data_IF_495712028217
#
_entry.id   IF_495712028217
#
_cell.length_a   1.000
_cell.length_b   1.000
_cell.length_c   1.000
_cell.angle_alpha   90.00
_cell.angle_beta   90.00
_cell.angle_gamma   90.00
#
_symmetry.space_group_name_H-M   'P 1'
#
loop_
_entity.id
_entity.type
_entity.pdbx_description
1 polymer ?
#
# COMPACT_ATOMS: atom_id res chain seq x y z
N UNK A 1 -8.13 -32.34 0.54
CA UNK A 1 -7.59 -33.15 1.10
C UNK A 1 -8.29 -34.62 0.88
N UNK A 2 -7.02 -35.57 0.28
CA UNK A 2 -7.62 -37.23 0.20
C UNK A 2 -8.19 -38.15 1.56
N UNK A 3 -8.69 -38.23 1.33
CA UNK A 3 -9.33 -39.26 1.82
C UNK A 3 -8.90 -40.28 2.52
N UNK A 4 -8.38 -41.15 3.33
CA UNK A 4 -6.83 -42.07 3.74
C UNK A 4 -7.53 -43.46 3.19
N UNK A 5 -9.07 -43.75 3.49
CA UNK A 5 -9.48 -44.80 3.32
C UNK A 5 -10.52 -45.24 2.09
N UNK A 6 -10.00 -44.55 1.01
CA UNK A 6 -10.39 -44.87 -0.72
C UNK A 6 -9.45 -45.70 -1.05
N UNK A 7 -9.68 -47.24 -1.17
CA UNK A 7 -8.81 -47.99 -2.18
C UNK A 7 -8.26 -47.77 -3.62
N UNK A 8 -9.14 -46.63 -4.20
CA UNK A 8 -8.71 -45.74 -5.56
C UNK A 8 -8.75 -44.60 -5.01
N UNK A 9 -7.16 -44.01 -5.61
CA UNK A 9 -6.51 -42.76 -5.70
C UNK A 9 -7.85 -41.86 -6.86
N UNK A 10 -7.90 -40.97 -7.03
CA UNK A 10 -8.49 -39.93 -7.87
C UNK A 10 -7.61 -39.81 -9.18
N UNK A 11 -8.04 -40.05 -10.47
CA UNK A 11 -7.39 -40.05 -11.53
C UNK A 11 -7.14 -38.72 -12.44
N UNK A 12 -5.93 -37.93 -12.00
CA UNK A 12 -5.79 -36.38 -12.49
C UNK A 12 -5.65 -36.49 -14.06
N UNK A 13 -6.16 -36.34 -14.65
CA UNK A 13 -6.54 -35.92 -16.18
C UNK A 13 -5.80 -34.72 -16.76
N UNK A 14 -5.57 -33.41 -15.95
CA UNK A 14 -4.89 -32.56 -16.53
C UNK A 14 -4.81 -31.16 -14.77
N UNK A 15 -3.72 -30.41 -15.06
CA UNK A 15 -3.43 -29.64 -13.64
C UNK A 15 -2.71 -28.56 -14.60
N UNK A 16 -3.74 -27.31 -14.56
CA UNK A 16 -3.40 -25.87 -14.99
C UNK A 16 -3.20 -25.12 -13.82
N UNK A 17 -2.21 -24.27 -14.46
CA UNK A 17 -1.85 -22.66 -13.39
C UNK A 17 -1.94 -21.82 -13.74
N UNK A 18 -2.78 -20.93 -13.68
CA UNK A 18 -3.29 -19.72 -13.94
C UNK A 18 -2.48 -18.55 -12.83
N UNK A 19 -1.88 -17.70 -13.38
CA UNK A 19 -0.74 -16.27 -12.71
C UNK A 19 -2.80 -15.32 -12.68
N UNK A 20 -3.23 -14.97 -11.93
CA UNK A 20 -3.95 -13.87 -11.83
C UNK A 20 -3.53 -12.59 -11.47
N UNK A 21 -3.54 -11.45 -12.06
CA UNK A 21 -3.36 -10.23 -11.27
C UNK A 21 -4.23 -9.20 -12.36
N UNK A 22 -4.14 -7.81 -11.63
CA UNK A 22 -4.80 -6.77 -12.47
C UNK A 22 -4.31 -6.35 -13.85
N UNK A 23 -4.50 -6.04 -14.76
CA UNK A 23 -4.34 -6.11 -16.17
C UNK A 23 -3.63 -4.76 -16.53
N UNK A 24 -3.12 -3.78 -15.69
CA UNK A 24 -2.91 -2.55 -16.12
C UNK A 24 -1.42 -2.69 -17.38
N UNK A 25 -1.42 -1.79 -18.19
CA UNK A 25 -0.64 -2.15 -19.14
C UNK A 25 0.81 -1.53 -18.82
N UNK A 26 1.60 -2.41 -19.30
CA UNK A 26 3.23 -2.01 -19.13
C UNK A 26 3.37 -1.03 -20.32
N UNK A 27 4.34 0.31 -19.31
CA UNK A 27 4.61 1.25 -19.86
C UNK A 27 6.22 1.58 -19.92
N UNK A 28 7.01 0.95 -19.57
CA UNK A 28 8.25 0.54 -20.00
C UNK A 28 8.86 -0.61 -19.90
N UNK A 29 10.62 -0.71 -20.53
CA UNK A 29 10.99 -1.53 -20.58
C UNK A 29 12.17 -1.59 -20.09
N UNK A 30 12.75 -2.50 -19.74
CA UNK A 30 14.55 -2.00 -18.77
C UNK A 30 15.31 -3.39 -19.22
N UNK A 31 16.23 -2.89 -19.95
CA UNK A 31 17.40 -3.66 -20.35
C UNK A 31 18.69 -3.38 -20.22
N UNK A 32 19.17 -4.29 -20.18
CA UNK A 32 21.13 -3.29 -19.65
C UNK A 32 21.85 -4.36 -19.55
N UNK A 33 23.56 -4.19 -19.78
CA UNK A 33 24.19 -5.07 -20.38
C UNK A 33 24.62 -5.82 -18.94
N UNK A 34 24.17 -5.99 -17.91
CA UNK A 34 23.99 -7.00 -16.40
C UNK A 34 22.91 -7.57 -16.52
N UNK A 35 23.27 -8.94 -16.61
CA UNK A 35 22.06 -10.03 -16.54
C UNK A 35 21.93 -10.12 -14.99
N UNK A 36 22.07 -9.43 -13.89
CA UNK A 36 22.05 -9.52 -12.71
C UNK A 36 20.96 -8.19 -12.74
N UNK A 37 20.85 -7.25 -13.06
CA UNK A 37 19.92 -6.19 -13.34
C UNK A 37 18.68 -6.41 -13.71
N UNK A 38 18.88 -7.01 -14.97
CA UNK A 38 17.51 -7.84 -15.46
C UNK A 38 16.86 -8.90 -14.70
N UNK A 39 17.58 -9.39 -14.12
CA UNK A 39 17.06 -10.74 -13.42
C UNK A 39 16.45 -10.07 -12.42
N UNK A 40 16.95 -9.02 -11.53
CA UNK A 40 16.30 -8.51 -10.54
C UNK A 40 14.81 -7.56 -10.95
N UNK A 41 14.62 -6.72 -12.04
CA UNK A 41 14.06 -6.10 -12.68
C UNK A 41 12.93 -6.76 -13.28
N UNK A 42 12.80 -7.69 -13.48
CA UNK A 42 12.35 -9.01 -14.04
C UNK A 42 11.50 -9.85 -12.19
N UNK A 43 12.01 -10.11 -11.31
CA UNK A 43 11.92 -10.49 -10.21
C UNK A 43 10.87 -9.48 -9.43
N UNK A 44 11.44 -8.09 -9.61
CA UNK A 44 11.02 -6.53 -9.04
C UNK A 44 9.17 -6.92 -9.98
N UNK A 45 9.12 -6.66 -11.08
CA UNK A 45 7.86 -6.23 -12.07
C UNK A 45 7.01 -7.91 -11.48
N UNK A 46 7.56 -9.27 -11.33
CA UNK A 46 6.63 -10.50 -10.97
C UNK A 46 5.67 -10.25 -9.86
N UNK A 47 7.06 -9.70 -8.45
CA UNK A 47 6.21 -9.24 -7.32
C UNK A 47 5.25 -8.53 -7.02
N UNK A 48 4.88 -7.38 -8.02
CA UNK A 48 4.53 -6.52 -8.37
C UNK A 48 3.47 -6.74 -8.90
N UNK A 49 3.21 -7.57 -9.87
CA UNK A 49 2.29 -8.21 -10.34
C UNK A 49 1.56 -9.45 -9.53
N UNK A 50 2.20 -9.85 -8.71
CA UNK A 50 1.15 -10.80 -7.86
C UNK A 50 0.81 -10.19 -6.54
N UNK A 51 0.63 -9.13 -6.34
CA UNK A 51 0.37 -8.29 -5.33
C UNK A 51 -0.34 -7.62 -5.91
N UNK A 52 -0.55 -6.96 -6.85
CA UNK A 52 -1.79 -5.88 -8.02
C UNK A 52 -2.69 -6.54 -8.30
N UNK A 53 -3.80 -6.72 -7.41
CA UNK A 53 -5.51 -7.57 -7.91
C UNK A 53 -6.24 -6.54 -7.77
N UNK A 54 -7.09 -6.43 -6.82
CA UNK A 54 -8.35 -5.42 -6.64
C UNK A 54 -7.63 -4.32 -5.55
N UNK A 55 -6.75 -4.86 -4.91
CA UNK A 55 -6.11 -3.64 -4.05
C UNK A 55 -4.67 -4.13 -4.14
N UNK A 56 -3.51 -3.08 -3.91
CA UNK A 56 -2.01 -3.59 -3.88
C UNK A 56 -2.15 -3.96 -2.43
N UNK A 57 -1.48 -5.52 -1.94
CA UNK A 57 -1.48 -6.10 -1.22
C UNK A 57 -0.24 -6.39 -0.79
N UNK A 58 0.53 -6.13 0.97
CA UNK A 58 1.89 -6.18 1.07
C UNK A 58 2.19 -7.51 1.10
N UNK A 59 1.87 -8.87 0.82
CA UNK A 59 1.79 -10.18 0.81
C UNK A 59 0.81 -11.16 -0.21
N UNK A 60 1.14 -11.70 -1.54
CA UNK A 60 0.42 -12.37 -2.20
C UNK A 60 -0.09 -13.83 -1.63
N UNK A 61 0.23 -14.27 -0.20
CA UNK A 61 -0.25 -15.58 0.09
C UNK A 61 -0.46 -15.96 1.73
N UNK A 62 -0.25 -14.71 2.46
CA UNK A 62 -0.59 -14.55 3.61
C UNK A 62 -1.34 -13.94 4.32
N UNK A 63 -1.29 -12.40 4.47
CA UNK A 63 -2.34 -11.48 4.90
C UNK A 63 -3.59 -10.80 3.62
N UNK A 64 -2.48 -10.99 2.78
CA UNK A 64 -3.74 -10.28 1.51
C UNK A 64 -4.41 -9.13 1.85
N UNK A 65 -3.80 -8.24 2.74
CA UNK A 65 -4.34 -6.85 2.89
C UNK A 65 -4.07 -5.67 1.98
N UNK A 66 -5.04 -4.73 1.80
CA UNK A 66 -4.42 -3.39 1.32
C UNK A 66 -4.08 -2.69 1.80
N UNK A 67 -2.87 -2.59 2.52
CA UNK A 67 -2.43 -1.87 3.56
C UNK A 67 -1.85 -0.59 2.65
N UNK A 68 -2.11 0.55 2.88
CA UNK A 68 -2.22 1.38 2.32
C UNK A 68 -0.51 1.99 2.15
N UNK A 69 -0.09 1.89 3.36
CA UNK A 69 1.58 2.44 2.81
C UNK A 69 2.62 1.82 1.73
N UNK A 70 1.99 0.58 1.18
CA UNK A 70 2.45 -0.38 -0.28
C UNK A 70 1.98 0.61 -1.67
N UNK A 71 0.91 1.66 -1.47
CA UNK A 71 0.67 2.93 -2.57
C UNK A 71 1.93 3.53 -2.32
N UNK A 72 2.53 4.43 -1.82
CA UNK A 72 3.59 5.02 -1.77
C UNK A 72 4.80 4.69 -1.87
N UNK A 73 5.16 3.81 -0.72
CA UNK A 73 6.37 3.14 -0.93
C UNK A 73 7.12 2.78 -2.25
N UNK A 74 6.13 1.90 -3.08
CA UNK A 74 6.03 1.21 -3.32
C UNK A 74 5.81 1.88 -5.12
N UNK A 75 4.89 3.08 -5.13
CA UNK A 75 4.53 3.69 -6.00
C UNK A 75 5.11 4.28 -7.27
N UNK A 76 6.42 4.84 -6.74
CA UNK A 76 7.31 5.35 -8.13
C UNK A 76 7.40 4.50 -8.78
N UNK A 77 8.12 2.74 -8.40
CA UNK A 77 8.32 1.72 -8.74
C UNK A 77 7.17 1.26 -9.96
N UNK A 78 6.00 1.22 -9.54
CA UNK A 78 4.71 0.94 -10.11
C UNK A 78 4.39 1.84 -10.94
N UNK A 79 4.45 3.18 -11.20
CA UNK A 79 3.86 4.46 -12.17
C UNK A 79 5.36 4.22 -13.27
N UNK A 80 6.37 4.15 -13.03
CA UNK A 80 7.41 3.71 -14.00
C UNK A 80 7.51 2.21 -14.96
N UNK A 81 6.64 1.52 -14.32
CA UNK A 81 5.97 0.12 -14.69
C UNK A 81 4.94 0.04 -15.49
N UNK A 82 4.08 0.42 -14.93
CA UNK A 82 2.59 -0.26 -15.66
C UNK A 82 1.67 1.39 -15.57
N UNK A 83 0.75 1.70 -16.38
CA UNK A 83 -0.50 2.51 -16.50
C UNK A 83 -1.21 2.59 -15.61
N UNK A 84 -0.80 3.43 -14.59
CA UNK A 84 -2.19 3.08 -13.10
C UNK A 84 -2.99 3.88 -12.86
N UNK A 85 -3.40 4.44 -14.38
CA UNK A 85 -4.34 6.11 -14.15
C UNK A 85 -5.83 5.62 -13.86
N UNK A 86 -6.49 4.49 -13.97
CA UNK A 86 -7.70 3.62 -13.53
C UNK A 86 -7.29 2.89 -12.24
N UNK A 87 -6.18 2.14 -11.55
CA UNK A 87 -5.84 1.78 -10.47
C UNK A 87 -6.04 2.78 -9.23
N UNK A 88 -5.39 3.99 -9.62
CA UNK A 88 -4.97 5.33 -8.93
C UNK A 88 -6.63 5.72 -8.33
N UNK A 89 -7.68 5.82 -9.49
CA UNK A 89 -9.04 6.31 -9.37
C UNK A 89 -9.56 5.14 -8.34
N UNK A 90 -9.41 3.90 -8.39
CA UNK A 90 -9.91 2.84 -8.06
C UNK A 90 -9.41 2.97 -6.23
N UNK A 91 -7.97 3.07 -5.85
CA UNK A 91 -7.62 3.52 -4.61
C UNK A 91 -7.98 4.45 -4.14
N UNK A 92 -8.05 5.80 -4.62
CA UNK A 92 -8.89 6.85 -3.79
C UNK A 92 -10.37 6.61 -3.60
N UNK A 93 -11.37 5.34 -4.48
CA UNK A 93 -12.63 5.55 -4.00
C UNK A 93 -12.73 4.82 -2.96
N UNK A 94 -11.94 3.79 -3.03
CA UNK A 94 -11.64 2.56 -1.46
C UNK A 94 -10.94 3.85 -0.21
N UNK A 95 -10.62 4.63 -0.42
CA UNK A 95 -10.02 5.37 0.31
C UNK A 95 -11.40 6.18 1.28
N UNK A 96 -11.78 6.98 -0.33
CA UNK A 96 -13.31 7.65 0.32
C UNK A 96 -14.10 7.11 1.44
N UNK A 97 -14.33 5.78 0.56
CA UNK A 97 -15.23 5.07 1.38
C UNK A 97 -15.10 4.28 2.40
N UNK A 98 -13.62 4.44 3.03
CA UNK A 98 -12.92 3.89 4.12
C UNK A 98 -12.86 4.99 5.04
N UNK A 99 -13.15 6.38 4.62
CA UNK A 99 -13.22 7.54 5.36
C UNK A 99 -14.04 7.41 6.76
N UNK A 100 -13.08 7.59 7.78
CA UNK A 100 -14.23 7.85 9.15
C UNK A 100 -14.89 9.25 8.87
N UNK A 101 -15.80 9.65 9.72
CA UNK A 101 -16.68 10.57 9.85
C UNK A 101 -16.02 12.03 10.58
N UNK A 102 -14.51 11.37 11.11
CA UNK A 102 -13.85 12.48 12.11
C UNK A 102 -12.44 12.74 11.46
N UNK A 103 -12.37 12.30 9.81
CA UNK A 103 -11.44 12.47 9.01
C UNK A 103 -10.21 11.15 9.13
N UNK A 104 -10.54 10.60 9.93
CA UNK A 104 -8.94 8.93 9.97
C UNK A 104 -9.50 8.19 8.75
N UNK A 105 -8.64 8.07 8.10
CA UNK A 105 -8.03 6.78 7.00
C UNK A 105 -7.48 6.16 7.58
N UNK A 106 -8.55 4.30 7.81
CA UNK A 106 -8.18 3.53 8.20
C UNK A 106 -6.50 3.05 7.09
N UNK A 107 -5.64 2.41 7.88
CA UNK A 107 -3.97 1.65 7.34
C UNK A 107 -4.69 0.93 5.82
N UNK A 108 -6.10 0.06 6.28
CA UNK A 108 -6.15 -0.78 5.22
C UNK A 108 -7.31 -0.45 4.12
N UNK A 109 -7.77 -0.07 2.89
CA UNK A 109 -8.68 0.01 2.48
C UNK A 109 -8.72 -0.37 1.11
N UNK A 110 -10.25 -1.44 0.75
CA UNK A 110 -11.11 -1.10 1.66
C UNK A 110 -10.93 -1.89 3.43
N UNK A 111 -11.53 -1.09 3.83
CA UNK A 111 -11.32 -1.65 5.27
C UNK A 111 -12.59 -2.97 5.65
N UNK A 112 -11.84 -4.11 5.00
CA UNK A 112 -13.04 -5.37 5.08
C UNK A 112 -12.07 -6.18 6.66
N UNK A 113 -10.91 -5.92 7.18
CA UNK A 113 -10.86 -6.17 8.40
C UNK A 113 -10.45 -4.98 9.65
N UNK A 114 -10.72 -4.92 10.34
CA UNK A 114 -11.00 -3.87 11.53
C UNK A 114 -9.70 -4.32 12.60
N UNK A 115 -8.82 -3.30 12.94
CA UNK A 115 -7.96 -3.69 13.92
C UNK A 115 -8.00 -2.22 14.55
N UNK A 116 -7.55 -2.68 15.61
CA UNK A 116 -7.21 -1.53 16.99
C UNK A 116 -6.03 -0.80 17.01
N UNK A 117 -5.73 0.13 17.43
CA UNK A 117 -4.70 1.18 17.80
C UNK A 117 -3.55 1.41 16.48
N UNK A 118 -2.78 1.12 16.43
CA UNK A 118 -1.68 2.35 15.60
C UNK A 118 -1.76 0.64 14.37
N UNK A 119 -2.73 -0.30 14.32
CA UNK A 119 -2.45 -0.56 13.38
C UNK A 119 -3.61 -0.75 12.44
N UNK A 120 -4.52 0.47 12.58
CA UNK A 120 -5.74 1.22 12.01
C UNK A 120 -5.84 2.35 11.90
N UNK A 121 -4.03 3.17 13.01
CA UNK A 121 -4.24 4.30 12.50
C UNK A 121 -3.06 5.05 12.59
N UNK A 122 -2.34 4.93 11.57
CA UNK A 122 -0.65 4.94 11.99
C UNK A 122 -0.91 6.29 10.26
N UNK A 123 0.16 7.06 10.87
CA UNK A 123 -0.11 8.66 9.50
C UNK A 123 1.02 7.97 8.25
N UNK A 124 1.36 7.20 8.53
CA UNK A 124 2.36 6.02 7.92
C UNK A 124 1.68 5.82 6.23
N UNK A 125 0.41 4.99 6.61
CA UNK A 125 -0.22 4.13 6.04
C UNK A 125 -1.35 5.55 5.62
N UNK A 126 -2.18 5.99 6.52
CA UNK A 126 -3.18 7.17 6.01
C UNK A 126 -3.30 8.01 5.02
N UNK A 127 -1.48 8.63 5.44
CA UNK A 127 -1.18 9.58 4.21
C UNK A 127 -0.96 9.33 2.94
N UNK A 128 -1.34 8.07 2.40
CA UNK A 128 -1.75 7.48 1.01
C UNK A 128 -3.03 8.20 0.73
N UNK A 129 -3.98 8.78 1.42
CA UNK A 129 -4.71 9.39 0.66
C UNK A 129 -4.69 11.13 -0.03
N UNK A 130 -3.18 11.69 0.47
CA UNK A 130 -2.70 13.02 -0.11
C UNK A 130 -1.67 12.32 -0.82
N UNK A 131 -0.58 11.65 -0.44
CA UNK A 131 0.00 11.44 -1.12
C UNK A 131 -0.07 10.62 -2.72
N UNK A 132 -0.92 9.95 -2.72
CA UNK A 132 -1.53 8.99 -3.78
C UNK A 132 -2.16 10.56 -5.17
N UNK A 133 -2.83 11.46 -5.03
CA UNK A 133 -3.70 12.14 -5.91
C UNK A 133 -2.00 12.93 -6.14
N UNK A 134 -1.73 13.53 -5.12
CA UNK A 134 0.10 14.59 -6.07
C UNK A 134 0.59 13.58 -6.71
N UNK A 135 1.14 12.13 -6.58
CA UNK A 135 1.75 11.51 -7.31
C UNK A 135 1.33 11.04 -8.53
N UNK A 136 0.22 11.01 -9.13
CA UNK A 136 -0.47 10.77 -9.66
C UNK A 136 -0.78 12.08 -10.57
N UNK A 137 -0.42 13.19 -10.07
CA UNK A 137 -0.10 14.35 -10.47
C UNK A 137 0.82 14.56 -11.15
N UNK A 138 2.33 14.18 -10.66
CA UNK A 138 3.86 14.28 -10.98
C UNK A 138 3.76 13.38 -12.22
N UNK A 139 2.80 12.17 -12.05
CA UNK A 139 3.84 11.10 -13.01
C UNK A 139 2.84 11.32 -14.38
N UNK A 140 1.70 12.29 -14.24
CA UNK A 140 0.57 11.87 -15.61
C UNK A 140 0.14 13.58 -16.10
N UNK A 141 0.76 14.37 -15.01
CA UNK A 141 0.75 15.98 -15.46
C UNK A 141 -1.50 16.08 -15.24
N UNK A 142 -2.02 15.50 -14.88
CA UNK A 142 -3.15 15.39 -14.21
C UNK A 142 -3.73 15.64 -13.02
N UNK A 143 -4.16 16.65 -12.71
CA UNK A 143 -4.96 17.11 -11.61
C UNK A 143 -6.17 16.22 -10.85
N UNK A 144 -6.79 15.47 -11.80
CA UNK A 144 -8.36 15.01 -11.29
C UNK A 144 -8.52 14.73 -10.17
N UNK A 145 -7.42 13.68 -10.12
CA UNK A 145 -7.57 13.24 -8.02
C UNK A 145 -7.37 14.17 -7.61
N UNK A 146 -6.46 14.88 -7.30
CA UNK A 146 -6.38 16.06 -6.21
C UNK A 146 -7.97 16.62 -6.58
N UNK A 147 -8.10 17.51 -7.34
CA UNK A 147 -10.02 17.93 -7.49
C UNK A 147 -10.95 17.25 -7.19
N UNK A 148 -11.24 16.15 -7.20
CA UNK A 148 -12.13 15.22 -6.81
C UNK A 148 -12.15 14.63 -5.48
N UNK A 149 -10.79 14.12 -5.25
CA UNK A 149 -10.93 13.94 -3.92
C UNK A 149 -10.62 14.87 -2.63
N UNK A 150 -10.34 16.43 -2.87
CA UNK A 150 -9.63 17.37 -1.92
C UNK A 150 -10.10 17.33 -0.45
N UNK A 151 -12.14 17.03 -0.93
CA UNK A 151 -12.58 17.09 0.59
C UNK A 151 -11.88 15.75 1.60
N UNK A 152 -11.49 14.31 0.77
CA UNK A 152 -10.69 13.06 1.51
C UNK A 152 -9.49 13.55 2.16
N UNK A 153 -8.77 14.21 0.97
CA UNK A 153 -7.05 14.90 1.76
C UNK A 153 -7.07 15.97 2.69
N UNK A 154 -8.54 16.56 2.71
CA UNK A 154 -8.23 17.92 3.64
C UNK A 154 -9.51 17.22 5.11
N UNK A 155 -9.66 16.76 5.18
CA UNK A 155 -10.68 16.13 6.38
C UNK A 155 -9.28 15.02 7.19
N UNK A 156 -8.72 13.71 6.06
CA UNK A 156 -7.17 13.41 6.68
C UNK A 156 -6.31 14.70 6.92
N UNK A 157 -5.83 15.79 6.67
CA UNK A 157 -4.87 16.28 7.18
C UNK A 157 -5.62 17.48 8.40
N UNK A 158 -6.77 17.82 8.07
CA UNK A 158 -7.89 18.23 9.78
C UNK A 158 -7.88 17.21 10.62
N UNK A 159 -7.44 15.89 10.71
CA UNK A 159 -7.65 15.27 11.43
C UNK A 159 -6.15 14.51 12.22
N UNK A 160 -5.45 14.86 10.89
CA UNK A 160 -3.79 14.73 11.69
C UNK A 160 -3.91 15.93 12.78
N UNK A 161 -4.27 17.04 12.18
CA UNK A 161 -3.75 18.37 13.12
C UNK A 161 -4.73 17.74 14.19
N UNK A 162 -5.87 17.57 14.15
CA UNK A 162 -6.65 17.54 15.68
C UNK A 162 -5.84 16.72 16.64
N UNK A 163 -4.98 15.33 16.26
CA UNK A 163 -4.75 14.73 17.27
C UNK A 163 -2.74 15.34 17.63
N UNK A 164 -2.09 16.00 16.91
CA UNK A 164 -1.43 16.71 16.81
C UNK A 164 -1.14 17.58 18.31
N UNK A 165 0.09 17.59 19.32
CA UNK A 165 0.06 18.55 20.44
C UNK A 165 1.58 19.17 19.98
N UNK A 166 1.43 20.31 20.01
CA UNK A 166 2.56 21.43 19.60
C UNK A 166 3.00 21.11 18.36
N UNK A 167 2.04 20.56 17.10
CA UNK A 167 2.49 20.19 16.02
C UNK A 167 3.42 19.04 15.66
N UNK A 168 2.97 17.92 16.99
CA UNK A 168 4.04 16.86 16.82
C UNK A 168 2.82 15.51 17.06
N UNK A 169 2.56 14.61 15.84
CA UNK A 169 1.68 13.64 15.74
C UNK A 169 2.36 12.15 16.64
N UNK A 170 2.27 11.58 17.47
CA UNK A 170 2.86 10.84 18.45
C UNK A 170 2.32 9.72 18.22
N UNK A 171 1.25 8.90 17.68
CA UNK A 171 0.28 7.79 17.36
C UNK A 171 1.02 7.01 16.08
N UNK A 172 0.38 5.81 16.13
CA UNK A 172 1.05 5.25 14.93
C UNK A 172 1.83 3.95 15.37
N UNK A 173 2.26 2.90 14.11
CA UNK A 173 3.04 1.90 14.28
C UNK A 173 4.52 2.93 13.87
N UNK A 174 4.85 3.81 13.35
CA UNK A 174 6.12 4.50 13.05
C UNK A 174 6.73 3.44 12.16
N UNK A 175 8.34 3.68 12.12
CA UNK A 175 8.58 2.52 11.11
C UNK A 175 8.64 1.05 11.41
N UNK A 176 7.11 0.66 10.50
CA UNK A 176 7.04 -0.86 10.68
C UNK A 176 8.59 -1.63 10.12
N UNK A 177 8.54 -2.70 11.04
CA UNK A 177 9.56 -3.52 10.69
C UNK A 177 10.82 -3.73 10.57
N UNK A 178 11.30 -2.31 11.85
CA UNK A 178 12.48 -2.10 12.20
C UNK A 178 12.81 -2.86 13.28
N UNK A 179 14.46 -3.29 12.92
CA UNK A 179 15.37 -3.70 12.50
C UNK A 179 16.48 -3.92 14.20
N UNK A 180 16.45 -4.27 15.33
CA UNK A 180 16.93 -3.65 16.64
C UNK A 180 17.50 -5.20 17.11
N UNK A 181 18.88 -5.91 16.99
CA UNK A 181 19.22 -6.96 17.18
C UNK A 181 18.63 -7.06 19.20
N UNK A 182 18.11 -8.42 19.39
CA UNK A 182 17.45 -8.64 20.57
C UNK A 182 16.24 -8.40 20.90
N UNK A 183 15.49 -7.25 20.42
CA UNK A 183 14.20 -6.73 20.44
C UNK A 183 13.62 -7.62 19.22
N UNK A 184 11.92 -7.11 19.38
CA UNK A 184 11.04 -7.73 19.07
C UNK A 184 10.96 -7.29 17.76
N UNK A 185 10.56 -8.21 16.68
CA UNK A 185 10.45 -7.84 15.31
C UNK A 185 9.14 -7.27 15.27
N UNK A 186 9.42 -6.07 14.13
CA UNK A 186 8.32 -5.37 13.90
C UNK A 186 7.75 -4.04 14.83
N UNK A 187 8.58 -3.59 15.59
CA UNK A 187 8.53 -2.30 16.44
C UNK A 187 9.52 -1.56 16.93
N UNK A 188 8.83 -0.01 16.24
CA UNK A 188 9.63 1.30 15.90
C UNK A 188 10.74 1.29 17.20
N UNK A 189 11.93 0.86 16.84
CA UNK A 189 13.24 0.93 17.66
C UNK A 189 13.83 1.95 17.42
N UNK A 190 14.65 2.22 16.60
CA UNK A 190 15.74 2.86 15.62
C UNK A 190 15.15 4.22 15.98
N UNK A 191 13.87 4.44 14.88
CA UNK A 191 12.92 5.57 14.28
C UNK A 191 12.23 5.83 15.66
N UNK A 192 12.16 6.85 16.64
CA UNK A 192 10.64 7.42 17.17
C UNK A 192 9.54 6.74 16.42
N UNK A 193 8.57 6.36 16.96
CA UNK A 193 7.11 6.94 16.62
C UNK A 193 6.89 8.50 16.39
N UNK A 194 7.08 9.78 17.27
CA UNK A 194 6.23 10.67 16.55
C UNK A 194 7.49 11.46 15.62
N UNK A 195 8.80 10.96 14.85
CA UNK A 195 9.37 11.53 14.38
C UNK A 195 9.06 11.13 12.77
N UNK A 196 8.63 9.49 12.81
CA UNK A 196 8.32 9.13 11.60
C UNK A 196 6.46 9.86 11.32
N UNK A 197 5.89 9.58 12.52
CA UNK A 197 4.01 10.02 12.28
C UNK A 197 4.07 11.94 11.90
N UNK A 198 5.23 12.27 12.40
CA UNK A 198 5.20 14.03 12.68
C UNK A 198 5.79 14.07 10.69
N UNK A 199 7.15 13.43 10.45
CA UNK A 199 7.73 13.55 8.96
C UNK A 199 6.30 13.46 8.20
N UNK A 200 5.61 12.77 8.36
CA UNK A 200 3.82 12.62 7.26
C UNK A 200 3.52 13.42 7.52
N UNK A 201 3.31 13.49 8.87
CA UNK A 201 2.47 14.99 9.16
C UNK A 201 2.61 15.96 8.43
N UNK A 202 4.33 16.64 8.18
CA UNK A 202 4.42 17.56 7.63
C UNK A 202 4.37 17.61 6.19
N UNK A 203 4.74 16.36 6.01
CA UNK A 203 4.77 16.17 4.11
C UNK A 203 3.05 16.39 3.50
N UNK A 204 2.22 16.19 4.13
CA UNK A 204 0.71 16.23 3.69
C UNK A 204 0.32 17.59 3.91
N UNK A 205 0.49 18.16 4.70
CA UNK A 205 0.25 19.54 5.05
C UNK A 205 1.34 20.89 3.74
N UNK A 206 2.30 20.77 3.72
CA UNK A 206 3.18 21.04 2.59
C UNK A 206 2.86 21.39 0.97
#
# INVERSE_FOLDING_TARGET
FLEKDKEELPILYNIESHFVYNSNPHTSTFNSSNEIFNNTHRLIVNAMKSNMHAVFTDCPHREKLGWLEQVHLNGPGLFYNFNLSTFAQKIMQDIRDSQLENGLVPDISPEYVIFDDGFRDSPEWGSASVIMPFMYYEFYGDSSLIVEYYDVMKKYVDYLSSTATNNIVSHGLGDWCDYRENEPYGVSHNTPVPLSASAHYYMVVD
#
